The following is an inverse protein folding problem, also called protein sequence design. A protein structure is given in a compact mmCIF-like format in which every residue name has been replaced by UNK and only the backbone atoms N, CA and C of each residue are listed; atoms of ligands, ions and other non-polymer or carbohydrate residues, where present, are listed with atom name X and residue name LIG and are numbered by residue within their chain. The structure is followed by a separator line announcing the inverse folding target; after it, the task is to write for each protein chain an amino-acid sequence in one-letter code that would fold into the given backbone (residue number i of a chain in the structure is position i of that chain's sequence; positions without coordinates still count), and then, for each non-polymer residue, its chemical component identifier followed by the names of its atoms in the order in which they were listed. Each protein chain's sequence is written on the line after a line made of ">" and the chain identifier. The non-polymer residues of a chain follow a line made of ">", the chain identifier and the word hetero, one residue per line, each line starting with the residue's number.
data_IF_753150949903
#
_entry.id   IF_753150949903
#
_cell.length_a   1.000
_cell.length_b   1.000
_cell.length_c   1.000
_cell.angle_alpha   90.00
_cell.angle_beta   90.00
_cell.angle_gamma   90.00
#
_symmetry.space_group_name_H-M   'P 1'
#
loop_
_entity.id
_entity.type
_entity.pdbx_description
1 polymer ?
#
# COMPACT_ATOMS: atom_id res chain seq x y z
N UNK A 1 14.22 10.57 -18.25
CA UNK A 1 13.15 9.88 -17.48
C UNK A 1 13.00 9.51 -16.18
N UNK A 2 12.12 9.93 -15.20
CA UNK A 2 12.02 10.08 -13.70
C UNK A 2 11.13 9.16 -13.13
N UNK A 3 10.94 8.24 -12.77
CA UNK A 3 9.54 7.56 -12.44
C UNK A 3 10.00 6.84 -10.79
N UNK A 4 10.25 7.81 -9.43
CA UNK A 4 10.09 7.30 -8.28
C UNK A 4 9.14 6.35 -7.71
N UNK A 5 9.24 5.55 -6.28
CA UNK A 5 8.09 5.14 -5.77
C UNK A 5 7.02 3.58 -6.60
N UNK A 6 8.36 3.14 -7.70
CA UNK A 6 7.61 1.86 -8.51
C UNK A 6 7.74 0.68 -8.07
N UNK A 7 7.28 0.76 -6.66
CA UNK A 7 7.23 -0.72 -5.72
C UNK A 7 5.14 -0.79 -5.31
N UNK A 8 5.26 -1.51 -4.40
CA UNK A 8 4.21 -2.08 -3.92
C UNK A 8 3.46 -0.68 -3.52
N UNK A 9 4.22 -0.04 -2.13
CA UNK A 9 3.67 0.91 -1.56
C UNK A 9 4.77 1.46 -0.61
N UNK A 10 5.27 2.83 -1.47
CA UNK A 10 4.94 3.42 -2.30
C UNK A 10 4.72 2.92 -3.90
N UNK A 11 3.65 2.70 -4.53
CA UNK A 11 3.18 2.26 -5.88
C UNK A 11 2.28 1.75 -6.42
N UNK A 12 2.07 0.42 -6.57
CA UNK A 12 0.94 -0.41 -7.31
C UNK A 12 -0.30 -0.03 -6.44
N UNK A 13 -0.17 0.17 -5.01
CA UNK A 13 -1.45 0.82 -4.04
C UNK A 13 -1.86 2.04 -4.26
N UNK A 14 -0.96 2.69 -4.94
CA UNK A 14 -1.56 4.41 -5.23
C UNK A 14 -2.02 4.89 -7.16
N UNK A 15 -1.52 3.47 -7.50
CA UNK A 15 -1.77 3.25 -9.00
C UNK A 15 -3.48 2.75 -8.93
N UNK A 16 -4.18 2.14 -8.11
CA UNK A 16 -5.19 1.31 -8.03
C UNK A 16 -5.93 2.51 -7.39
N UNK A 17 -5.51 3.57 -5.99
CA UNK A 17 -5.86 4.41 -5.52
C UNK A 17 -6.43 5.49 -6.43
N UNK A 18 -6.09 5.67 -7.30
CA UNK A 18 -6.09 7.09 -8.46
C UNK A 18 -6.99 6.11 -9.66
N UNK A 19 -7.05 4.99 -9.78
CA UNK A 19 -8.06 4.51 -10.50
C UNK A 19 -9.41 4.67 -10.44
N UNK A 20 -9.53 3.63 -9.37
CA UNK A 20 -11.13 3.67 -8.27
C UNK A 20 -11.43 5.13 -8.07
N UNK A 21 -10.40 5.94 -7.92
CA UNK A 21 -11.17 7.12 -7.41
C UNK A 21 -11.87 8.05 -8.72
N UNK A 22 -11.74 7.83 -9.99
CA UNK A 22 -12.23 8.10 -10.93
C UNK A 22 -13.42 8.04 -11.09
N UNK A 23 -13.93 6.87 -10.55
CA UNK A 23 -15.51 6.93 -10.91
C UNK A 23 -16.00 7.66 -10.12
N UNK A 24 -16.18 8.70 -9.34
CA UNK A 24 -16.50 9.63 -8.00
C UNK A 24 -16.70 10.95 -9.14
N UNK A 25 -18.03 11.48 -9.06
CA UNK A 25 -18.19 13.05 -9.31
C UNK A 25 -17.80 14.10 -8.26
N UNK A 26 -18.27 13.46 -7.09
CA UNK A 26 -17.53 14.11 -5.77
C UNK A 26 -16.97 13.30 -5.05
N UNK A 27 -15.57 13.21 -4.90
CA UNK A 27 -14.90 12.33 -4.24
C UNK A 27 -14.17 12.41 -2.46
N UNK A 28 -14.72 12.01 -1.70
CA UNK A 28 -14.83 12.39 -0.54
C UNK A 28 -14.04 11.69 0.80
N UNK A 29 -13.79 10.18 0.38
CA UNK A 29 -12.58 9.67 1.11
C UNK A 29 -11.93 8.24 0.07
N UNK A 30 -10.29 8.60 0.57
CA UNK A 30 -9.84 7.33 -0.02
C UNK A 30 -9.05 6.87 1.27
N UNK A 31 -9.20 5.27 1.17
CA UNK A 31 -8.34 4.20 2.13
C UNK A 31 -6.93 3.60 1.90
N UNK A 32 -6.12 3.42 1.81
CA UNK A 32 -5.17 2.49 1.33
C UNK A 32 -4.87 1.93 2.15
N UNK A 33 -4.85 0.53 2.37
CA UNK A 33 -4.38 -0.62 3.67
C UNK A 33 -3.79 -1.48 3.12
N UNK A 34 -2.21 -1.83 3.57
CA UNK A 34 -1.35 -2.45 2.61
C UNK A 34 -0.61 -3.55 4.17
N UNK A 35 -0.61 -4.56 3.39
CA UNK A 35 0.02 -5.21 4.86
C UNK A 35 1.08 -6.28 4.03
N UNK A 36 2.12 -6.39 4.78
CA UNK A 36 2.78 -7.80 4.17
C UNK A 36 3.14 -8.46 5.85
N UNK A 37 2.19 -9.69 5.82
CA UNK A 37 1.64 -10.38 7.45
C UNK A 37 2.24 -11.77 6.97
N UNK A 38 3.31 -12.16 8.29
CA UNK A 38 3.56 -13.64 8.32
C UNK A 38 2.21 -14.34 8.40
N UNK A 39 2.29 -15.82 8.22
CA UNK A 39 1.22 -16.82 8.27
C UNK A 39 1.67 -17.29 9.62
N UNK A 40 2.43 -17.62 9.70
CA UNK A 40 2.75 -18.61 11.03
C UNK A 40 3.14 -17.66 12.01
N UNK A 41 3.28 -16.53 12.50
CA UNK A 41 4.20 -15.33 13.58
C UNK A 41 3.18 -16.25 14.81
N UNK A 42 4.10 -17.03 15.83
CA UNK A 42 3.83 -17.56 17.14
C UNK A 42 3.96 -16.69 18.23
N UNK A 43 4.97 -15.32 17.94
CA UNK A 43 5.14 -14.55 19.09
C UNK A 43 4.48 -13.45 19.45
N UNK A 44 4.32 -12.88 20.40
CA UNK A 44 3.56 -11.99 21.00
C UNK A 44 3.53 -10.73 20.07
N UNK A 45 4.31 -10.41 19.15
CA UNK A 45 4.61 -9.62 18.26
C UNK A 45 3.34 -9.59 16.87
N UNK A 46 3.34 -11.14 16.85
CA UNK A 46 2.26 -11.77 15.74
C UNK A 46 3.13 -11.00 14.42
N UNK A 47 4.65 -11.35 14.55
CA UNK A 47 5.43 -10.53 13.14
C UNK A 47 6.49 -11.31 13.03
N UNK A 48 6.37 -11.75 12.07
CA UNK A 48 7.76 -12.38 11.72
C UNK A 48 8.15 -11.79 10.42
N UNK A 49 9.94 -10.87 9.89
CA UNK A 49 10.08 -10.17 9.04
C UNK A 49 10.45 -11.22 7.72
N UNK A 50 9.32 -10.48 7.08
CA UNK A 50 9.68 -11.25 5.07
C UNK A 50 10.82 -10.15 4.38
N UNK A 51 10.77 -9.11 4.76
CA UNK A 51 11.95 -7.98 3.71
C UNK A 51 12.98 -7.21 4.85
N UNK A 52 13.13 -5.94 4.33
CA UNK A 52 14.06 -5.46 5.63
C UNK A 52 13.96 -4.95 6.37
N UNK A 53 14.46 -5.06 7.52
CA UNK A 53 14.20 -4.76 8.67
C UNK A 53 14.40 -3.41 9.09
N UNK A 54 15.14 -2.88 8.54
CA UNK A 54 15.52 -1.59 8.44
C UNK A 54 14.71 -0.85 7.47
N UNK A 55 13.98 -1.18 7.07
CA UNK A 55 12.80 -0.46 5.92
C UNK A 55 11.57 -0.25 6.82
N UNK A 56 11.41 -1.66 8.10
CA UNK A 56 10.00 -1.60 8.62
C UNK A 56 10.47 -0.52 10.01
N UNK A 57 11.87 -0.22 10.42
CA UNK A 57 12.04 0.69 11.17
C UNK A 57 11.46 2.13 10.92
N UNK A 58 12.06 2.22 9.47
CA UNK A 58 12.11 4.09 8.74
C UNK A 58 10.37 3.41 8.73
N UNK A 59 9.57 3.03 8.38
CA UNK A 59 8.16 2.80 8.61
C UNK A 59 7.21 3.46 9.51
N UNK A 60 7.87 2.72 10.61
CA UNK A 60 7.17 3.04 11.65
C UNK A 60 8.13 4.45 12.40
N UNK A 61 8.86 5.37 12.05
CA UNK A 61 9.19 6.58 12.40
C UNK A 61 9.09 8.00 11.31
N UNK A 62 9.04 9.17 12.01
CA UNK A 62 8.86 10.25 10.97
C UNK A 62 7.18 10.59 10.93
N UNK A 63 6.94 11.59 9.54
CA UNK A 63 5.78 12.05 9.05
C UNK A 63 5.11 10.90 8.28
N UNK A 64 3.79 10.83 7.97
CA UNK A 64 3.33 10.15 7.34
C UNK A 64 2.21 11.21 6.33
N UNK A 65 2.44 11.32 4.79
CA UNK A 65 1.33 12.25 4.45
C UNK A 65 -0.08 11.72 4.27
N UNK A 66 -1.11 12.84 4.48
CA UNK A 66 -2.01 12.76 4.55
C UNK A 66 -2.87 13.88 3.16
N UNK A 67 -4.13 13.91 3.28
CA UNK A 67 -5.32 15.25 3.36
C UNK A 67 -6.28 14.62 4.11
N UNK A 68 -6.60 15.70 5.04
CA UNK A 68 -7.96 15.52 6.23
C UNK A 68 -8.54 17.11 5.69
N UNK A 69 -9.72 16.71 5.50
CA UNK A 69 -10.51 17.93 4.95
C UNK A 69 -10.59 18.86 3.58
N UNK A 70 -9.80 18.17 2.79
CA UNK A 70 -9.03 19.07 1.65
C UNK A 70 -7.71 19.05 1.50
N UNK A 71 -7.09 19.29 3.28
CA UNK A 71 -5.92 20.00 3.48
C UNK A 71 -4.60 19.03 3.46
N UNK A 72 -3.70 19.70 2.58
CA UNK A 72 -2.43 18.10 2.58
C UNK A 72 -1.62 18.87 3.94
N UNK A 73 -1.54 17.56 4.50
CA UNK A 73 -1.13 17.46 6.16
C UNK A 73 -0.40 16.32 6.41
N UNK A 74 0.48 16.04 7.74
CA UNK A 74 1.13 15.16 8.10
C UNK A 74 0.44 14.93 9.42
N UNK A 75 0.46 13.05 9.44
CA UNK A 75 0.14 12.46 10.76
C UNK A 75 1.60 12.13 11.44
N UNK A 76 1.72 11.86 12.43
CA UNK A 76 2.95 11.19 13.02
C UNK A 76 2.78 9.67 12.66
N UNK A 77 3.59 8.74 12.40
CA UNK A 77 3.89 7.56 12.27
C UNK A 77 3.02 6.73 13.78
N UNK A 78 2.99 5.73 14.05
CA UNK A 78 2.18 4.92 14.75
C UNK A 78 0.80 5.82 15.25
N UNK A 79 0.24 6.48 14.79
CA UNK A 79 -0.69 7.19 15.15
C UNK A 79 -2.28 7.05 14.25
N UNK A 80 -3.45 7.24 14.68
CA UNK A 80 -4.32 6.57 13.82
C UNK A 80 -4.59 5.65 13.54
N UNK A 81 -4.56 5.01 14.88
CA UNK A 81 -4.65 3.43 15.17
C UNK A 81 -6.21 3.21 14.90
N UNK A 82 -6.88 2.21 14.14
CA UNK A 82 -7.69 1.92 13.64
C UNK A 82 -8.23 -0.10 13.96
N UNK A 83 -8.88 -0.63 14.49
CA UNK A 83 -9.79 -1.87 13.88
C UNK A 83 -10.36 -2.42 12.33
N UNK A 84 -10.15 -3.10 12.00
CA UNK A 84 -10.76 -3.26 10.60
C UNK A 84 -10.90 -4.69 10.18
N UNK A 85 -12.14 -4.98 9.77
CA UNK A 85 -12.51 -6.33 9.12
C UNK A 85 -12.58 -6.38 7.73
N UNK A 86 -11.34 -7.52 6.88
CA UNK A 86 -11.06 -7.79 5.97
C UNK A 86 -11.54 -8.95 5.88
N UNK A 87 -12.80 -9.18 4.70
CA UNK A 87 -12.93 -10.36 4.35
C UNK A 87 -13.19 -11.43 5.73
N UNK A 88 -13.99 -11.52 6.49
CA UNK A 88 -13.97 -11.64 7.80
C UNK A 88 -13.59 -11.80 8.78
N UNK A 89 -11.97 -11.19 8.25
CA UNK A 89 -10.48 -11.53 9.21
C UNK A 89 -10.21 -9.59 9.80
N UNK A 90 -10.01 -9.62 11.06
CA UNK A 90 -9.78 -8.99 12.14
C UNK A 90 -8.12 -8.18 12.02
N UNK A 91 -7.97 -7.24 11.45
CA UNK A 91 -6.70 -6.51 11.61
C UNK A 91 -6.36 -5.04 12.29
N UNK A 92 -5.56 -4.82 12.48
CA UNK A 92 -5.32 -3.17 12.60
C UNK A 92 -4.34 -2.76 11.60
N UNK A 93 -5.27 -0.88 11.87
CA UNK A 93 -4.08 -0.52 10.75
C UNK A 93 -3.51 0.63 11.50
N UNK A 94 -2.30 1.15 11.00
CA UNK A 94 -1.93 2.95 11.99
C UNK A 94 -1.07 3.19 10.59
N UNK A 95 -1.15 4.40 10.84
CA UNK A 95 -0.15 5.04 9.82
C UNK A 95 1.68 4.79 9.95
N UNK A 96 2.28 5.00 8.97
CA UNK A 96 3.58 4.59 8.46
C UNK A 96 3.93 5.12 7.34
N UNK A 97 5.32 5.73 7.45
CA UNK A 97 5.88 6.87 6.60
C UNK A 97 6.21 6.09 5.31
N UNK A 98 5.57 6.60 4.15
CA UNK A 98 6.46 6.54 2.68
C UNK A 98 5.21 5.50 1.81
N UNK A 99 4.41 5.32 2.31
CA UNK A 99 3.48 4.27 1.39
C UNK A 99 2.68 4.66 0.74
N UNK A 100 2.41 6.08 0.73
CA UNK A 100 1.47 7.32 0.18
C UNK A 100 2.33 7.31 -1.51
N UNK A 101 3.59 7.77 -1.17
CA UNK A 101 4.38 8.38 -1.98
C UNK A 101 3.78 9.47 -2.44
N UNK A 102 3.81 10.23 -3.70
CA UNK A 102 3.38 11.31 -3.97
C UNK A 102 1.79 11.82 -4.43
N UNK A 103 1.10 10.84 -4.28
CA UNK A 103 -0.25 10.31 -4.51
C UNK A 103 -0.96 11.83 -4.17
N UNK A 104 -0.92 12.10 -2.47
CA UNK A 104 -1.32 13.09 -1.81
C UNK A 104 -1.17 14.29 -2.05
N UNK A 105 0.36 14.84 -2.80
CA UNK A 105 0.16 16.07 -3.63
C UNK A 105 -0.18 16.10 -4.85
N UNK A 106 -0.13 15.28 -5.77
CA UNK A 106 -1.19 14.89 -7.06
C UNK A 106 -2.55 15.03 -6.89
N UNK A 107 -3.01 15.11 -5.87
CA UNK A 107 -4.43 14.81 -5.41
C UNK A 107 -5.06 16.43 -5.48
N UNK A 108 -3.93 16.95 -4.35
CA UNK A 108 -3.65 18.82 -3.90
C UNK A 108 -3.78 19.43 -5.24
N UNK A 109 -2.45 19.22 -6.32
CA UNK A 109 -2.33 19.72 -7.62
C UNK A 109 -3.23 19.73 -8.46
N UNK A 110 -4.68 18.83 -8.34
CA UNK A 110 -5.62 18.82 -9.29
C UNK A 110 -6.21 19.62 -9.16
N UNK A 111 -6.61 20.10 -7.87
CA UNK A 111 -7.85 21.09 -7.35
C UNK A 111 -8.85 20.79 -6.59
N UNK A 112 -9.30 19.80 -6.80
CA UNK A 112 -10.65 19.27 -6.36
C UNK A 112 -10.48 18.11 -4.83
N UNK A 113 -10.07 18.40 -4.30
CA UNK A 113 -9.89 17.86 -2.26
C UNK A 113 -10.70 18.62 -1.16
N UNK A 114 -11.85 19.67 -1.62
CA UNK A 114 -12.67 20.02 -0.97
C UNK A 114 -13.50 18.73 -0.12
N UNK A 115 -13.30 18.69 1.60
CA UNK A 115 -13.87 17.83 2.29
C UNK A 115 -13.42 16.17 1.61
N UNK A 116 -12.12 16.44 1.23
CA UNK A 116 -11.91 15.35 0.95
C UNK A 116 -10.75 14.75 1.84
N UNK A 117 -11.00 13.48 2.37
CA UNK A 117 -10.10 12.62 2.98
C UNK A 117 -8.95 11.24 2.70
N UNK A 118 -7.76 11.51 2.56
CA UNK A 118 -6.69 10.75 1.86
C UNK A 118 -5.80 10.23 2.95
N UNK A 119 -5.50 8.73 3.16
CA UNK A 119 -4.64 8.30 4.42
C UNK A 119 -4.00 6.99 3.74
N UNK A 120 -3.09 6.47 3.74
CA UNK A 120 -2.27 5.32 3.73
C UNK A 120 -2.40 4.74 5.23
N UNK A 121 -2.73 3.56 5.38
CA UNK A 121 -2.40 2.92 6.99
C UNK A 121 -1.54 1.52 6.73
N UNK A 122 -0.06 1.18 7.17
CA UNK A 122 -0.39 -0.38 7.26
C UNK A 122 -0.95 -1.08 7.89
N UNK A 123 -1.53 -2.26 7.31
CA UNK A 123 -2.29 -3.26 7.94
C UNK A 123 -1.35 -4.18 8.70
N UNK A 124 -1.85 -5.10 9.99
CA UNK A 124 -0.76 -5.93 10.90
C UNK A 124 -1.87 -6.68 11.54
N UNK A 125 -1.65 -8.10 12.23
CA UNK A 125 -2.53 -9.03 12.75
C UNK A 125 -2.62 -7.86 14.26
N UNK A 126 -3.66 -8.25 14.61
CA UNK A 126 -4.25 -7.66 15.93
C UNK A 126 -3.12 -8.27 16.83
N UNK A 127 -2.99 -6.93 17.96
CA UNK A 127 -1.50 -6.93 19.20
C UNK A 127 -0.33 -6.33 18.48
N UNK A 128 -0.28 -6.20 17.33
CA UNK A 128 0.63 -5.42 16.92
C UNK A 128 1.35 -3.88 17.31
N UNK A 129 0.71 -3.44 16.80
CA UNK A 129 0.40 -2.22 17.01
C UNK A 129 1.13 -1.58 18.97
N UNK A 130 0.47 -2.43 19.74
CA UNK A 130 0.93 -1.88 21.16
C UNK A 130 2.13 -2.20 21.60
N UNK A 131 2.92 -3.01 20.82
CA UNK A 131 4.30 -3.29 21.51
C UNK A 131 5.03 -2.91 20.27
N UNK A 132 4.87 -2.07 19.07
CA UNK A 132 5.81 -1.23 18.85
C UNK A 132 5.43 0.22 19.13
N UNK A 133 3.91 0.64 19.57
CA UNK A 133 3.87 1.86 20.13
C UNK A 133 4.99 1.72 21.35
N UNK A 134 5.22 0.77 22.32
CA UNK A 134 5.92 0.74 23.53
C UNK A 134 6.88 0.86 23.02
N UNK A 135 7.72 0.41 22.40
CA UNK A 135 9.18 0.40 22.10
C UNK A 135 9.75 2.22 21.39
N UNK A 136 8.74 2.49 20.48
CA UNK A 136 8.94 4.17 20.14
C UNK A 136 8.49 4.99 20.45
N UNK A 137 7.37 4.91 21.11
CA UNK A 137 7.12 5.79 21.56
C UNK A 137 7.20 5.96 24.09
N UNK A 138 6.88 4.98 24.36
CA UNK A 138 7.08 4.68 25.45
C UNK A 138 8.47 5.02 25.50
N UNK A 139 9.44 3.56 25.44
CA UNK A 139 10.78 3.20 25.76
C UNK A 139 11.71 4.70 24.83
N UNK A 140 11.04 5.05 23.87
CA UNK A 140 11.91 6.01 22.72
C UNK A 140 13.10 5.38 22.15
N UNK A 141 13.33 4.06 21.97
CA UNK A 141 14.60 3.49 21.92
C UNK A 141 15.04 4.18 20.40
N UNK A 142 16.24 4.23 20.33
CA UNK A 142 17.31 4.87 19.09
C UNK A 142 17.13 3.81 18.00
N UNK A 143 16.92 4.48 16.89
CA UNK A 143 16.88 3.77 15.38
C UNK A 143 17.76 2.82 15.33
N UNK A 144 19.28 2.73 15.95
CA UNK A 144 19.96 1.92 15.98
C UNK A 144 19.50 0.05 16.92
N UNK A 145 19.35 0.81 17.80
CA UNK A 145 18.96 -0.09 18.68
C UNK A 145 17.28 -0.59 18.16
N UNK A 146 16.51 -0.01 17.69
CA UNK A 146 15.41 -0.45 17.21
C UNK A 146 15.51 -1.81 15.65
N UNK A 147 16.58 -1.51 14.99
CA UNK A 147 17.10 -2.03 13.79
C UNK A 147 17.67 -3.01 14.10
N UNK A 148 18.63 -3.30 15.27
CA UNK A 148 19.21 -4.49 15.95
C UNK A 148 17.98 -5.35 16.13
N UNK A 149 16.93 -4.56 16.92
CA UNK A 149 15.97 -5.45 17.83
C UNK A 149 15.37 -6.68 16.63
N UNK A 150 14.84 -5.45 15.17
CA UNK A 150 14.31 -6.32 13.96
C UNK A 150 15.21 -7.32 13.00
N UNK A 151 16.50 -7.15 12.87
CA UNK A 151 17.55 -7.78 12.42
C UNK A 151 17.64 -8.98 13.28
N UNK A 152 17.81 -8.98 14.64
CA UNK A 152 18.80 -9.93 15.37
C UNK A 152 17.79 -10.71 15.90
N UNK A 153 17.03 -10.01 16.71
CA UNK A 153 16.03 -11.01 17.64
C UNK A 153 14.08 -11.45 16.99
N UNK A 154 14.10 -10.69 15.82
CA UNK A 154 12.80 -10.71 15.24
C UNK A 154 12.65 -11.97 14.02
N UNK A 155 12.28 -13.25 14.16
CA UNK A 155 12.34 -14.12 13.46
C UNK A 155 12.44 -14.09 11.62
N UNK A 156 13.15 -14.02 10.79
CA UNK A 156 12.27 -13.90 9.38
C UNK A 156 11.77 -14.97 8.95
N UNK A 157 10.83 -14.92 8.26
CA UNK A 157 10.01 -15.98 7.19
C UNK A 157 10.11 -15.63 5.30
N UNK A 158 9.46 -17.10 4.91
CA UNK A 158 9.35 -16.75 3.73
C UNK A 158 7.69 -17.04 3.55
N UNK A 159 7.10 -17.55 4.78
CA UNK A 159 5.75 -17.91 4.50
C UNK A 159 4.80 -16.44 4.98
N UNK A 160 4.73 -15.50 4.21
CA UNK A 160 3.94 -14.41 4.09
C UNK A 160 3.12 -14.16 3.34
N UNK A 161 1.66 -13.57 3.04
CA UNK A 161 1.47 -12.86 2.58
C UNK A 161 0.96 -11.66 2.46
N UNK A 162 0.73 -10.93 1.22
CA UNK A 162 0.27 -9.42 0.84
C UNK A 162 -1.20 -9.06 1.08
N UNK A 163 -1.64 -8.29 1.52
CA UNK A 163 -2.88 -7.78 1.56
C UNK A 163 -2.80 -6.53 0.90
N UNK A 164 -3.70 -6.36 -0.06
CA UNK A 164 -3.93 -4.59 -0.77
C UNK A 164 -5.12 -4.26 -0.60
N UNK A 165 -5.93 -3.09 -0.26
CA UNK A 165 -6.88 -2.73 0.35
C UNK A 165 -7.11 -1.95 -0.14
N UNK A 166 -7.94 -1.39 -0.75
CA UNK A 166 -8.10 0.08 -1.12
C UNK A 166 -9.80 0.33 -1.57
N UNK A 167 -9.77 1.55 -0.59
CA UNK A 167 -11.49 1.94 -0.98
C UNK A 167 -11.60 3.59 -0.90
N UNK A 168 -11.98 3.47 -2.00
CA UNK A 168 -12.80 5.21 -2.47
C UNK A 168 -14.19 5.26 -2.12
N UNK A 169 -14.65 6.37 -1.51
CA UNK A 169 -16.24 6.72 -1.02
C UNK A 169 -16.43 8.44 -1.59
N UNK A 170 -17.81 8.41 -2.02
CA UNK A 170 -18.42 9.60 -2.48
C UNK A 170 -19.52 9.47 -3.25
N UNK A 171 -19.80 10.50 -4.17
CA UNK A 171 -21.02 10.97 -4.85
C UNK A 171 -20.90 10.41 -6.30
N UNK A 172 -21.28 9.46 -7.17
CA UNK A 172 -21.81 8.89 -8.43
C UNK A 172 -21.98 9.94 -9.38
N UNK A 173 -21.38 10.24 -10.47
CA UNK A 173 -21.54 10.79 -11.67
C UNK A 173 -23.10 10.82 -12.17
N UNK A 174 -23.65 9.78 -12.20
CA UNK A 174 -25.34 10.05 -12.89
C UNK A 174 -26.38 10.08 -12.02
N UNK A 175 -26.32 9.51 -10.81
CA UNK A 175 -27.65 9.36 -9.89
C UNK A 175 -27.18 10.04 -8.28
N UNK A 176 -26.13 10.98 -8.51
CA UNK A 176 -25.68 11.34 -7.78
C UNK A 176 -26.01 10.58 -5.82
N UNK A 177 -25.62 9.51 -5.96
CA UNK A 177 -25.87 8.76 -4.87
C UNK A 177 -25.05 8.18 -4.18
N UNK A 178 -24.47 8.22 -2.73
CA UNK A 178 -23.43 7.88 -2.52
C UNK A 178 -23.14 6.45 -2.23
N UNK A 179 -21.86 6.21 -2.75
CA UNK A 179 -21.41 4.98 -2.87
C UNK A 179 -20.21 4.41 -2.47
N UNK A 180 -19.51 3.46 -2.20
CA UNK A 180 -18.02 2.86 -1.93
C UNK A 180 -17.80 2.01 -2.92
N UNK A 181 -16.45 2.06 -3.71
CA UNK A 181 -15.71 1.36 -4.63
C UNK A 181 -14.53 0.76 -3.83
N UNK A 182 -14.51 -0.71 -3.49
CA UNK A 182 -13.10 -1.10 -3.16
C UNK A 182 -12.52 -2.26 -4.27
N UNK A 183 -11.22 -2.39 -3.99
CA UNK A 183 -10.12 -2.81 -4.65
C UNK A 183 -9.43 -4.02 -3.59
N UNK A 184 -9.95 -5.09 -3.72
CA UNK A 184 -9.31 -6.12 -2.61
C UNK A 184 -8.33 -7.13 -2.94
N UNK A 185 -7.05 -7.37 -2.62
CA UNK A 185 -6.56 -8.48 -3.08
C UNK A 185 -5.62 -9.54 -2.06
N UNK A 186 -5.18 -10.75 -2.08
CA UNK A 186 -4.43 -11.37 -0.99
C UNK A 186 -3.65 -11.97 -2.31
N UNK A 187 -2.11 -11.12 -1.76
CA UNK A 187 -1.23 -12.08 -2.47
C UNK A 187 -0.32 -12.98 -1.86
N UNK A 188 -0.40 -14.66 -2.36
CA UNK A 188 0.29 -15.61 -1.70
C UNK A 188 2.04 -15.52 -1.86
N UNK A 189 2.96 -16.29 -1.34
CA UNK A 189 4.15 -16.50 -2.22
C UNK A 189 4.10 -17.05 -3.46
N UNK A 190 4.70 -16.82 -4.34
CA UNK A 190 4.74 -17.25 -5.58
C UNK A 190 6.11 -18.57 -6.19
N UNK A 191 6.35 -19.04 -6.68
CA UNK A 191 7.23 -19.68 -7.57
C UNK A 191 7.52 -19.78 -8.98
N UNK A 192 8.68 -18.74 -9.07
CA UNK A 192 8.70 -18.82 -11.05
C UNK A 192 9.88 -19.22 -11.19
N UNK A 193 10.04 -20.13 -12.15
CA UNK A 193 11.46 -20.49 -12.64
C UNK A 193 11.88 -21.54 -11.31
N UNK A 194 11.08 -22.10 -10.76
CA UNK A 194 11.75 -22.80 -9.76
C UNK A 194 12.71 -22.08 -8.48
N UNK A 195 12.55 -21.22 -8.46
CA UNK A 195 12.64 -20.04 -7.30
C UNK A 195 11.42 -19.57 -6.70
N UNK A 196 11.15 -19.72 -5.15
CA UNK A 196 10.20 -19.33 -4.29
C UNK A 196 10.41 -18.14 -4.32
N UNK A 197 9.49 -17.14 -4.41
CA UNK A 197 9.53 -15.68 -3.77
C UNK A 197 8.79 -15.27 -2.77
N UNK A 198 8.93 -14.83 -1.40
CA UNK A 198 8.00 -14.25 -0.84
C UNK A 198 7.08 -13.11 -1.28
N UNK A 199 5.90 -12.99 -0.79
CA UNK A 199 4.32 -11.99 -1.23
C UNK A 199 4.97 -10.87 -1.19
N UNK A 200 5.75 -10.27 -0.34
CA UNK A 200 6.42 -8.54 -0.77
C UNK A 200 7.69 -8.80 -1.61
N UNK A 201 8.23 -9.78 -1.79
CA UNK A 201 9.69 -9.77 -2.87
C UNK A 201 8.56 -9.42 -3.91
N UNK A 202 7.89 -10.60 -4.25
CA UNK A 202 7.06 -10.90 -5.35
C UNK A 202 6.32 -9.12 -5.82
N UNK A 203 5.62 -9.31 -5.40
CA UNK A 203 4.44 -7.63 -5.41
C UNK A 203 5.53 -6.38 -5.88
N UNK A 204 6.36 -6.21 -4.52
CA UNK A 204 7.00 -4.79 -4.93
C UNK A 204 7.78 -5.20 -5.98
N UNK A 205 8.62 -6.46 -6.81
CA UNK A 205 9.61 -6.53 -8.03
C UNK A 205 8.10 -6.56 -9.31
N UNK A 206 7.02 -7.17 -9.18
CA UNK A 206 6.13 -6.93 -10.16
C UNK A 206 5.90 -5.46 -10.42
N UNK A 207 5.44 -4.41 -9.15
CA UNK A 207 5.25 -3.36 -9.22
C UNK A 207 6.32 -2.29 -10.30
N UNK A 208 7.32 -2.70 -10.10
CA UNK A 208 8.80 -2.23 -10.86
C UNK A 208 9.30 -2.41 -12.23
N UNK A 209 8.80 -4.21 -12.54
CA UNK A 209 8.66 -4.52 -13.81
C UNK A 209 7.68 -4.41 -14.73
N UNK A 210 6.11 -3.99 -14.11
CA UNK A 210 5.30 -3.37 -15.11
C UNK A 210 5.83 -2.57 -15.16
N UNK A 211 6.18 -1.30 -14.73
CA UNK A 211 6.51 0.00 -15.05
C UNK A 211 7.60 0.24 -15.99
N UNK A 212 8.66 -0.91 -16.25
CA UNK A 212 9.82 -0.91 -17.16
C UNK A 212 9.08 -1.85 -18.36
N UNK A 213 8.24 -2.86 -18.31
CA UNK A 213 7.57 -2.98 -19.98
C UNK A 213 6.70 -2.10 -20.62
N UNK A 214 5.91 -1.35 -19.22
CA UNK A 214 5.30 -0.24 -19.99
C UNK A 214 6.32 1.17 -20.67
N UNK A 215 7.20 1.56 -20.31
CA UNK A 215 8.24 2.09 -20.81
C UNK A 215 9.26 1.94 -22.20
N UNK A 216 8.95 0.29 -21.96
CA UNK A 216 9.78 -0.23 -23.02
C UNK A 216 8.76 -0.17 -24.59
N UNK A 217 7.45 -0.95 -23.97
CA UNK A 217 6.43 -0.51 -25.31
C UNK A 217 5.81 0.72 -25.39
N UNK A 218 6.71 2.28 -24.99
CA UNK A 218 6.45 3.52 -25.75
C UNK A 218 5.04 3.68 -25.22
N UNK A 219 4.81 3.07 -23.84
CA UNK A 219 3.05 3.58 -23.33
C UNK A 219 3.60 4.56 -22.20
N UNK A 220 4.61 4.71 -22.01
CA UNK A 220 4.97 5.99 -21.23
C UNK A 220 6.21 7.07 -21.44
N UNK A 221 6.09 8.66 -21.57
CA UNK A 221 6.70 9.09 -21.65
C UNK A 221 8.29 9.04 -21.94
N UNK A 222 9.14 9.30 -22.82
CA UNK A 222 10.88 8.91 -22.87
C UNK A 222 11.53 9.77 -22.02
N UNK A 223 10.80 10.75 -22.05
CA UNK A 223 11.35 11.90 -20.43
C UNK A 223 10.50 12.71 -19.87
N UNK A 224 11.11 12.97 -18.36
CA UNK A 224 10.50 13.94 -17.73
C UNK A 224 10.49 13.39 -16.22
N UNK A 225 9.67 13.58 -15.63
CA UNK A 225 9.31 12.99 -14.23
C UNK A 225 7.89 12.77 -14.30
N UNK A 226 7.21 11.55 -13.85
CA UNK A 226 6.50 10.94 -13.98
C UNK A 226 5.71 10.07 -12.43
N UNK A 227 4.70 10.54 -12.21
CA UNK A 227 4.01 9.77 -10.87
C UNK A 227 3.65 8.97 -11.03
N UNK A 228 3.73 7.55 -10.48
CA UNK A 228 3.68 6.27 -11.13
C UNK A 228 1.89 5.99 -10.63
N UNK A 229 1.12 6.96 -10.02
CA UNK A 229 -0.44 6.85 -10.00
C UNK A 229 -0.83 7.19 -10.70
N UNK A 230 -0.47 8.39 -11.62
CA UNK A 230 -0.81 8.81 -13.68
C UNK A 230 -1.06 7.68 -14.13
N UNK A 231 0.05 6.64 -14.02
CA UNK A 231 -0.32 5.64 -15.26
C UNK A 231 -1.65 5.10 -15.16
N UNK A 232 -2.11 4.54 -16.63
CA UNK A 232 -3.10 3.74 -16.40
C UNK A 232 -3.15 2.38 -16.14
N UNK A 233 -4.67 1.98 -15.13
CA UNK A 233 -4.31 0.56 -14.18
C UNK A 233 -4.46 -0.28 -15.65
N UNK A 234 -5.32 -0.33 -16.76
CA UNK A 234 -5.44 -1.47 -17.38
C UNK A 234 -4.34 -1.57 -18.32
N UNK A 235 -3.27 -0.66 -18.53
CA UNK A 235 -2.16 -1.05 -19.56
C UNK A 235 -1.14 -1.84 -18.31
N UNK A 236 -1.34 -1.29 -16.50
CA UNK A 236 -0.66 -2.33 -15.64
C UNK A 236 -1.04 -3.52 -16.07
N UNK A 237 -2.68 -3.92 -15.90
CA UNK A 237 -3.00 -5.28 -16.07
C UNK A 237 -2.44 -6.09 -16.88
N UNK A 238 -2.29 -5.30 -18.13
CA UNK A 238 -2.12 -5.97 -19.42
C UNK A 238 -0.34 -6.22 -19.42
N UNK A 239 0.38 -5.88 -18.72
CA UNK A 239 1.70 -6.62 -18.40
C UNK A 239 2.03 -8.06 -18.06
N UNK A 240 2.94 -8.53 -18.41
CA UNK A 240 3.73 -9.79 -18.08
C UNK A 240 3.12 -9.89 -15.87
N UNK A 241 3.34 -8.87 -15.69
CA UNK A 241 3.66 -9.07 -14.25
C UNK A 241 2.52 -8.93 -13.63
N UNK A 242 2.07 -7.11 -13.79
CA UNK A 242 1.23 -6.42 -13.74
C UNK A 242 -0.78 -7.57 -13.50
N UNK A 243 -0.88 -8.39 -14.25
CA UNK A 243 -1.70 -9.33 -14.05
C UNK A 243 -1.94 -10.33 -13.08
N UNK A 244 -0.93 -10.06 -12.72
CA UNK A 244 -1.00 -10.56 -10.92
C UNK A 244 -1.95 -9.77 -9.72
N UNK A 245 -2.68 -8.77 -10.18
CA UNK A 245 -2.65 -7.65 -9.30
C UNK A 245 -4.55 -7.85 -9.96
N UNK A 246 -4.79 -8.18 -11.37
CA UNK A 246 -6.43 -8.57 -11.50
C UNK A 246 -7.69 -8.57 -10.07
N UNK A 247 -8.45 -8.59 -10.12
CA UNK A 247 -9.76 -9.03 -9.26
C UNK A 247 -9.73 -10.44 -9.72
N UNK A 248 -9.99 -11.34 -8.67
CA UNK A 248 -10.74 -12.43 -9.10
C UNK A 248 -12.16 -12.52 -9.70
N UNK A 249 -12.41 -11.79 -9.67
CA UNK A 249 -13.74 -11.57 -10.40
C UNK A 249 -13.70 -11.18 -12.18
N UNK A 250 -12.68 -10.52 -12.03
CA UNK A 250 -12.09 -10.17 -13.70
C UNK A 250 -11.79 -11.63 -14.53
N UNK A 251 -11.25 -12.19 -13.80
CA UNK A 251 -10.58 -13.60 -14.35
C UNK A 251 -11.75 -14.18 -15.34
N UNK A 252 -12.95 -14.03 -14.87
CA UNK A 252 -14.48 -14.83 -15.25
C UNK A 252 -14.58 -14.50 -16.36
N UNK A 253 -14.49 -13.19 -16.87
CA UNK A 253 -15.10 -12.39 -18.09
C UNK A 253 -14.24 -12.72 -18.89
N UNK A 254 -13.10 -13.64 -19.10
CA UNK A 254 -12.12 -13.90 -20.15
C UNK A 254 -11.92 -14.94 -21.03
N UNK A 255 -13.37 -15.56 -20.54
CA UNK A 255 -13.75 -16.98 -21.76
C UNK A 255 -14.53 -16.87 -22.64
#
# INVERSE_FOLDING_TARGET
>A
FTMPHCGLAPGLSTVVANHISKDFHDLQSIKIRVGALSKSATNKLRYHTSWSGDGLVNEYMGKCQVIRDGMYCFNSALSGYEKITINGQEFEAFNTSGGIGTFAKTLCDRGTTIGLDVDYKTLRRVGHHQYIDFLFKDLKLPSDILNNIFKNYVPNTTEDEVIIYVTASGIRPFDYTFFERTYYKVFPKQTYRGRTFTAIEFTTAAGLISMVELYLDGKLPKDGYITQESVNWEDVLNTTYGRYYREEDDEHNLY
#
